data_IF_961109827426
#
_entry.id   IF_961109827426
#
_cell.length_a   1.000
_cell.length_b   1.000
_cell.length_c   1.000
_cell.angle_alpha   90.00
_cell.angle_beta   90.00
_cell.angle_gamma   90.00
#
_symmetry.space_group_name_H-M   'P 1'
#
loop_
_entity.id
_entity.type
_entity.pdbx_description
1 polymer ?
#
# COMPACT_ATOMS: atom_id res chain seq x y z
N UNK A 1 3.49 -20.04 0.12
CA UNK A 1 3.88 -19.66 -1.04
C UNK A 1 3.61 -18.36 -0.93
N UNK A 2 4.51 -17.10 -1.85
CA UNK A 2 5.32 -15.61 -1.79
C UNK A 2 4.52 -15.66 -3.13
N UNK A 3 3.86 -14.20 -3.08
CA UNK A 3 3.35 -13.97 -4.30
C UNK A 3 3.41 -12.27 -4.17
N UNK A 4 3.76 -12.12 -5.51
CA UNK A 4 4.01 -10.44 -6.16
C UNK A 4 3.07 -10.05 -6.07
N UNK A 5 3.32 -8.61 -5.61
CA UNK A 5 2.14 -7.73 -6.00
C UNK A 5 2.44 -7.14 -7.76
N UNK A 6 1.40 -6.49 -8.26
CA UNK A 6 -0.27 -6.56 -8.05
C UNK A 6 -0.88 -8.31 -8.04
N UNK A 7 -1.57 -8.92 -7.42
CA UNK A 7 -1.59 -10.01 -7.02
C UNK A 7 -2.15 -10.91 -8.11
N UNK A 8 -3.09 -9.92 -8.46
CA UNK A 8 -4.45 -10.52 -9.89
C UNK A 8 -5.28 -9.49 -9.92
N UNK A 9 -5.79 -9.26 -10.97
CA UNK A 9 -6.00 -8.51 -11.77
C UNK A 9 -7.63 -8.26 -12.11
N UNK A 10 -8.33 -9.43 -11.60
CA UNK A 10 -9.78 -9.51 -11.27
C UNK A 10 -10.10 -9.70 -9.97
N UNK A 11 -11.52 -9.17 -9.28
CA UNK A 11 -11.95 -9.95 -8.06
C UNK A 11 -11.88 -11.18 -8.17
N UNK A 12 -12.42 -12.07 -9.47
CA UNK A 12 -12.80 -13.35 -9.70
C UNK A 12 -11.57 -14.43 -9.66
N UNK A 13 -10.21 -13.57 -9.74
CA UNK A 13 -8.94 -14.28 -9.90
C UNK A 13 -8.88 -14.41 -8.20
N UNK A 14 -8.70 -13.57 -7.32
CA UNK A 14 -8.77 -13.54 -5.77
C UNK A 14 -9.56 -14.75 -5.58
N UNK A 15 -10.74 -14.87 -5.94
CA UNK A 15 -11.57 -15.96 -5.22
C UNK A 15 -11.58 -16.99 -5.76
N UNK A 16 -11.00 -17.90 -7.25
CA UNK A 16 -10.52 -18.79 -7.39
C UNK A 16 -9.62 -19.54 -6.93
N UNK A 17 -8.59 -18.41 -6.97
CA UNK A 17 -7.50 -18.60 -6.02
C UNK A 17 -7.31 -19.10 -4.72
N UNK A 18 -8.50 -18.25 -3.86
CA UNK A 18 -8.59 -18.54 -2.46
C UNK A 18 -9.20 -19.64 -2.22
N UNK A 19 -10.09 -20.45 -3.06
CA UNK A 19 -10.25 -22.18 -2.97
C UNK A 19 -9.59 -22.59 -3.54
N UNK A 20 -8.42 -22.56 -4.37
CA UNK A 20 -7.18 -23.50 -4.29
C UNK A 20 -6.77 -23.23 -3.34
N UNK A 21 -6.28 -22.18 -2.38
CA UNK A 21 -5.24 -22.12 -1.76
C UNK A 21 -5.45 -22.78 -0.18
N UNK A 22 -7.24 -22.81 -0.08
CA UNK A 22 -7.77 -23.60 1.27
C UNK A 22 -7.95 -25.16 1.07
N UNK A 23 -8.37 -25.78 -0.16
CA UNK A 23 -8.27 -26.78 -0.32
C UNK A 23 -6.96 -27.11 -0.17
N UNK A 24 -5.99 -26.68 -0.49
CA UNK A 24 -5.04 -27.69 -0.69
C UNK A 24 -4.32 -27.45 0.67
N UNK A 25 -4.83 -26.47 1.98
CA UNK A 25 -4.24 -26.07 3.01
C UNK A 25 -2.68 -25.07 3.10
N UNK A 26 -2.96 -24.88 1.82
CA UNK A 26 -1.43 -23.61 1.57
C UNK A 26 -1.20 -22.04 2.39
N UNK A 27 -0.68 -21.69 3.29
CA UNK A 27 -0.49 -20.51 3.77
C UNK A 27 0.19 -19.72 2.69
N UNK A 28 -0.40 -18.47 2.28
CA UNK A 28 -0.24 -17.85 1.16
C UNK A 28 -0.12 -16.15 2.12
N UNK A 29 1.32 -15.75 1.24
CA UNK A 29 1.86 -14.33 2.11
C UNK A 29 1.87 -13.38 0.18
N UNK A 30 1.60 -12.28 0.83
CA UNK A 30 1.84 -11.14 -0.67
C UNK A 30 3.17 -10.45 0.11
N UNK A 31 3.94 -10.13 -1.19
CA UNK A 31 5.25 -9.03 -1.09
C UNK A 31 4.87 -7.52 -1.23
N UNK A 32 4.58 -7.47 0.22
CA UNK A 32 4.67 -5.90 0.48
C UNK A 32 5.48 -5.56 1.75
N UNK A 33 6.74 -5.56 1.37
CA UNK A 33 7.77 -5.98 1.79
C UNK A 33 7.98 -4.89 3.51
N UNK A 34 6.59 -3.58 3.23
CA UNK A 34 7.57 -2.49 4.35
C UNK A 34 7.33 -2.98 5.69
N UNK A 35 6.14 -3.82 5.89
CA UNK A 35 6.15 -4.87 7.14
C UNK A 35 7.09 -5.20 8.18
N UNK A 36 8.30 -5.84 6.84
CA UNK A 36 9.84 -6.38 7.14
C UNK A 36 11.02 -5.38 7.71
N UNK A 37 10.44 -3.74 7.50
CA UNK A 37 11.36 -2.76 7.57
C UNK A 37 11.14 -2.46 8.81
N UNK A 38 12.41 -2.41 9.83
CA UNK A 38 12.74 -2.04 11.65
C UNK A 38 12.46 -0.67 11.54
N UNK A 39 12.48 0.20 10.61
CA UNK A 39 12.07 1.28 10.44
C UNK A 39 10.60 1.58 10.72
N UNK A 40 9.94 0.74 9.99
CA UNK A 40 8.33 0.71 9.92
C UNK A 40 7.55 0.18 11.05
N UNK A 41 8.47 -1.05 11.86
CA UNK A 41 8.17 -1.59 12.62
C UNK A 41 8.67 -0.68 14.02
N UNK A 42 9.86 0.12 14.18
CA UNK A 42 9.38 0.85 15.33
C UNK A 42 8.82 2.50 14.99
N UNK A 43 9.00 2.96 13.70
CA UNK A 43 7.28 3.93 14.13
C UNK A 43 6.33 3.56 14.29
N UNK A 44 5.60 2.10 14.17
CA UNK A 44 4.66 1.43 14.27
C UNK A 44 4.13 1.63 16.17
N UNK A 45 5.32 1.62 16.96
CA UNK A 45 5.05 1.86 18.61
C UNK A 45 4.61 3.46 18.55
N UNK A 46 4.16 4.37 17.39
CA UNK A 46 3.59 5.59 18.17
C UNK A 46 2.23 5.42 17.67
N UNK A 47 2.12 4.72 16.95
CA UNK A 47 0.55 4.40 17.15
C UNK A 47 -0.06 3.40 17.57
N UNK A 48 -1.27 3.57 18.37
CA UNK A 48 -2.50 2.34 18.75
C UNK A 48 -3.95 2.08 17.57
N UNK A 49 -3.69 0.74 17.74
CA UNK A 49 -4.67 0.44 16.88
C UNK A 49 -6.29 1.01 17.07
N UNK A 50 -6.62 1.89 18.12
CA UNK A 50 -7.96 2.75 18.58
C UNK A 50 -7.28 4.28 18.38
N UNK A 51 -6.51 4.35 17.75
CA UNK A 51 -5.78 6.14 17.41
C UNK A 51 -6.51 6.13 16.03
N UNK A 52 -6.70 7.56 15.66
CA UNK A 52 -7.21 8.27 14.53
C UNK A 52 -5.63 8.50 13.48
N UNK A 53 -5.51 7.45 12.68
CA UNK A 53 -4.07 8.03 11.90
C UNK A 53 -4.21 8.18 10.43
N UNK A 54 -4.03 9.31 10.03
CA UNK A 54 -3.96 9.75 8.63
C UNK A 54 -2.67 9.54 8.41
N UNK A 55 -2.41 8.92 7.26
CA UNK A 55 -1.48 8.66 5.43
C UNK A 55 -1.33 9.49 4.69
N UNK A 56 -0.70 9.83 4.54
CA UNK A 56 -0.64 11.12 3.12
C UNK A 56 0.54 9.98 2.07
N UNK A 57 0.43 10.21 0.77
CA UNK A 57 1.48 9.43 -0.15
C UNK A 57 1.35 10.61 -0.79
N UNK A 58 2.48 11.03 -1.39
CA UNK A 58 2.58 12.51 -2.44
C UNK A 58 3.87 12.21 -2.96
N UNK A 59 3.77 12.16 -4.37
CA UNK A 59 4.86 11.95 -5.50
C UNK A 59 4.62 12.26 -6.74
N UNK A 60 5.69 12.59 -7.92
CA UNK A 60 5.20 12.27 -9.06
C UNK A 60 5.35 11.04 -9.97
N UNK A 61 4.59 10.78 -10.89
CA UNK A 61 4.36 9.91 -11.99
C UNK A 61 4.92 8.08 -10.94
N UNK A 62 4.54 8.44 -9.90
CA UNK A 62 5.45 6.87 -9.00
C UNK A 62 4.59 5.84 -8.94
N UNK A 63 3.58 5.21 -10.12
CA UNK A 63 3.06 4.35 -10.69
C UNK A 63 1.55 4.03 -9.42
N UNK A 64 0.90 5.02 -9.71
CA UNK A 64 -0.24 5.16 -8.89
C UNK A 64 -1.14 3.53 -8.72
N UNK A 65 -1.51 2.66 -9.69
CA UNK A 65 -2.20 1.70 -9.97
C UNK A 65 -1.58 0.66 -9.57
N UNK A 66 -0.86 0.52 -9.47
CA UNK A 66 0.45 -0.63 -9.24
C UNK A 66 0.91 -0.61 -7.57
N UNK A 67 1.36 0.27 -7.29
CA UNK A 67 2.05 1.10 -6.13
C UNK A 67 1.69 1.35 -4.94
N UNK A 68 0.03 1.87 -5.09
CA UNK A 68 -1.29 2.10 -4.08
C UNK A 68 -1.13 0.88 -3.22
N UNK A 69 -1.30 -0.28 -3.50
CA UNK A 69 -1.49 -1.99 -2.76
C UNK A 69 -0.12 -1.64 -1.43
N UNK A 70 1.11 -1.03 -1.90
CA UNK A 70 1.95 -0.97 -0.66
C UNK A 70 1.89 -0.24 0.28
N UNK A 71 1.06 1.37 -0.51
CA UNK A 71 0.99 2.16 1.15
C UNK A 71 -0.43 1.53 1.27
N UNK A 72 -1.82 1.10 1.07
CA UNK A 72 -2.47 1.00 1.74
C UNK A 72 -2.48 -0.44 2.36
N UNK A 73 -1.51 -1.25 2.55
CA UNK A 73 -0.69 -2.16 3.16
C UNK A 73 0.26 -1.58 4.45
N UNK A 74 1.05 -0.43 3.82
CA UNK A 74 1.86 0.00 5.42
C UNK A 74 0.50 0.74 6.11
N UNK A 75 -0.46 0.92 5.67
CA UNK A 75 -2.02 2.10 6.48
C UNK A 75 -2.41 0.93 7.10
N UNK A 76 -2.74 -0.11 6.07
CA UNK A 76 -3.49 -1.18 7.18
C UNK A 76 -2.73 -1.97 8.22
N UNK A 77 -1.53 -1.77 8.08
CA UNK A 77 -0.61 -2.03 9.26
C UNK A 77 -0.45 -0.94 10.59
N UNK A 78 -0.11 -0.39 9.91
CA UNK A 78 -0.42 0.76 11.34
C UNK A 78 -1.58 1.04 12.08
N UNK A 79 -2.69 0.91 11.14
CA UNK A 79 -4.09 1.30 11.78
C UNK A 79 -4.59 -0.23 12.04
N UNK A 80 -5.10 -1.28 11.68
CA UNK A 80 -4.92 -2.66 11.91
C UNK A 80 -6.56 -2.35 11.41
N UNK A 81 -7.13 -2.28 10.42
CA UNK A 81 -8.07 -1.76 10.11
C UNK A 81 -8.06 -2.04 8.51
N UNK A 82 -9.18 -3.10 8.35
CA UNK A 82 -8.98 -3.57 6.96
C UNK A 82 -10.57 -3.30 6.60
N UNK A 83 -11.21 -2.89 7.22
CA UNK A 83 -12.74 -2.53 7.07
C UNK A 83 -12.77 -0.84 6.33
N UNK A 84 -12.69 -0.48 4.98
CA UNK A 84 -12.74 0.58 4.33
C UNK A 84 -12.91 0.76 3.13
N UNK A 85 -13.22 2.61 2.92
CA UNK A 85 -13.62 2.69 1.34
C UNK A 85 -13.09 3.38 0.71
N UNK A 86 -12.88 3.26 -1.00
CA UNK A 86 -11.51 4.25 -1.30
C UNK A 86 -12.98 4.68 -2.34
N UNK A 87 -12.54 6.16 -2.65
CA UNK A 87 -13.26 7.06 -3.84
C UNK A 87 -12.55 7.44 -4.91
N UNK A 88 -12.85 7.81 -5.87
CA UNK A 88 -12.41 7.52 -7.16
C UNK A 88 -12.04 9.30 -7.50
N UNK A 89 -12.64 10.31 -6.89
CA UNK A 89 -12.89 11.83 -7.12
C UNK A 89 -12.03 12.62 -7.76
N UNK A 90 -10.63 12.21 -7.15
CA UNK A 90 -9.83 12.77 -7.72
C UNK A 90 -8.80 12.11 -8.66
N UNK A 91 -8.69 10.92 -9.44
CA UNK A 91 -8.43 10.55 -10.33
C UNK A 91 -8.26 11.92 -11.72
N UNK A 92 -7.47 11.54 -12.31
CA UNK A 92 -6.92 12.43 -13.57
C UNK A 92 -7.92 12.14 -15.02
N UNK A 93 -8.73 12.61 -15.68
CA UNK A 93 -9.85 11.83 -16.01
C UNK A 93 -8.91 11.63 -17.98
N UNK A 94 -8.00 10.94 -17.57
CA UNK A 94 -7.58 9.72 -19.06
C UNK A 94 -5.93 9.16 -18.09
N UNK A 95 -6.05 8.30 -18.93
CA UNK A 95 -5.32 6.96 -18.52
C UNK A 95 -4.33 6.90 -19.33
N UNK A 96 -3.17 6.69 -18.63
CA UNK A 96 -1.38 7.15 -19.32
C UNK A 96 -1.32 5.24 -19.89
N UNK A 97 -0.55 5.04 -20.68
CA UNK A 97 0.01 3.54 -21.18
C UNK A 97 1.05 3.63 -20.10
N UNK A 98 0.80 2.00 -19.34
CA UNK A 98 2.22 1.73 -18.97
C UNK A 98 3.66 1.74 -19.25
N UNK A 99 4.36 1.61 -18.69
CA UNK A 99 5.99 0.80 -19.06
C UNK A 99 5.96 -0.47 -19.72
N UNK A 100 5.00 -1.12 -18.79
CA UNK A 100 4.60 -2.65 -19.31
C UNK A 100 3.93 -2.72 -21.04
N UNK A 101 3.83 -2.99 -22.05
CA UNK A 101 2.92 -3.36 -23.14
C UNK A 101 1.55 -3.78 -22.45
N UNK A 102 0.34 -3.63 -22.70
CA UNK A 102 -1.06 -3.86 -22.48
C UNK A 102 -1.41 -3.20 -21.08
N UNK A 103 -0.64 -2.77 -20.16
CA UNK A 103 -0.85 -2.39 -18.97
C UNK A 103 -1.29 -0.68 -19.04
N UNK A 104 -1.76 -0.33 -17.83
CA UNK A 104 -2.44 1.01 -17.86
C UNK A 104 -1.56 1.65 -16.11
N UNK A 105 -1.89 2.86 -16.63
CA UNK A 105 -1.47 3.84 -15.27
C UNK A 105 -2.09 4.87 -15.05
N UNK A 106 -2.01 5.45 -13.44
CA UNK A 106 -3.59 6.41 -13.39
C UNK A 106 -2.58 7.51 -12.65
N UNK A 107 -2.91 8.69 -12.36
CA UNK A 107 -2.44 9.37 -12.11
C UNK A 107 -3.88 10.64 -11.68
N UNK A 108 -3.41 11.27 -10.59
CA UNK A 108 -4.21 12.20 -9.67
C UNK A 108 -4.41 11.65 -8.29
N UNK A 109 -5.40 11.80 -7.63
CA UNK A 109 -5.61 11.42 -6.25
C UNK A 109 -6.35 10.15 -5.96
N UNK A 110 -6.20 9.32 -5.18
CA UNK A 110 -7.11 8.22 -4.24
C UNK A 110 -7.52 8.41 -3.21
N UNK A 111 -8.60 8.70 -2.52
CA UNK A 111 -8.92 8.73 -1.21
C UNK A 111 -9.57 7.61 -0.50
N UNK A 112 -9.33 7.48 0.56
CA UNK A 112 -9.72 5.78 1.47
C UNK A 112 -10.15 6.82 2.84
N UNK A 113 -11.46 5.98 3.54
CA UNK A 113 -11.41 6.09 5.00
C UNK A 113 -12.25 5.04 5.53
N UNK A 114 -12.15 4.71 6.81
CA UNK A 114 -12.61 4.15 7.45
C UNK A 114 -13.80 4.53 8.56
N UNK A 115 -14.50 3.46 9.17
CA UNK A 115 -15.54 3.67 9.77
C UNK A 115 -14.89 4.73 11.50
N UNK A 116 -13.43 3.79 11.69
CA UNK A 116 -12.94 4.24 12.94
C UNK A 116 -12.31 5.93 12.54
N UNK A 117 -12.49 6.74 11.41
CA UNK A 117 -11.87 7.77 11.21
C UNK A 117 -10.66 7.87 10.57
N UNK A 118 -10.02 6.68 10.39
CA UNK A 118 -8.93 6.34 9.47
C UNK A 118 -8.97 7.09 8.33
N UNK A 119 -7.94 7.62 7.52
CA UNK A 119 -7.78 8.10 6.12
C UNK A 119 -6.28 7.85 5.82
N UNK A 120 -6.23 8.24 3.80
CA UNK A 120 -5.35 7.50 3.77
C UNK A 120 -5.76 8.67 1.91
N UNK A 121 -4.62 9.25 2.05
CA UNK A 121 -4.17 10.04 0.20
C UNK A 121 -3.51 9.95 -0.39
N UNK A 122 -3.67 8.81 -1.42
CA UNK A 122 -2.53 8.70 -2.25
C UNK A 122 -2.80 9.42 -3.64
N UNK A 123 -1.48 10.46 -3.58
CA UNK A 123 -1.01 11.13 -4.87
C UNK A 123 -0.39 10.99 -5.77
N UNK A 124 -0.60 10.80 -7.23
CA UNK A 124 0.35 10.83 -7.70
C UNK A 124 0.46 12.14 -9.01
N UNK A 125 1.21 13.20 -9.30
CA UNK A 125 0.89 13.71 -10.09
C UNK A 125 1.54 13.85 -11.62
N UNK A 126 0.96 13.89 -12.63
CA UNK A 126 1.07 13.87 -14.04
C UNK A 126 2.07 14.61 -14.56
N UNK A 127 3.19 13.93 -15.24
CA UNK A 127 4.18 15.19 -15.76
C UNK A 127 5.03 15.80 -15.14
N UNK A 128 5.07 15.74 -13.08
CA UNK A 128 5.82 15.65 -12.33
C UNK A 128 6.93 14.71 -12.07
N UNK A 129 8.03 15.22 -12.13
CA UNK A 129 8.66 14.27 -11.31
C UNK A 129 9.73 14.95 -10.15
N UNK A 130 9.13 14.74 -9.08
CA UNK A 130 9.33 14.60 -7.60
C UNK A 130 9.07 13.43 -6.83
N UNK A 131 10.16 13.11 -5.57
CA UNK A 131 10.13 12.02 -4.99
C UNK A 131 9.05 11.71 -4.16
N UNK A 132 8.76 10.45 -4.07
CA UNK A 132 7.39 10.30 -2.72
C UNK A 132 7.77 10.40 -1.73
N UNK A 133 6.77 11.51 -1.14
CA UNK A 133 6.97 11.50 0.21
C UNK A 133 6.10 10.79 1.00
N UNK A 134 6.11 9.77 2.18
CA UNK A 134 4.79 9.25 3.12
C UNK A 134 4.81 10.14 4.34
N UNK A 135 3.72 11.00 4.70
CA UNK A 135 3.12 11.59 5.79
C UNK A 135 2.42 10.91 6.79
N UNK A 136 2.44 11.00 7.90
CA UNK A 136 1.59 10.05 8.96
C UNK A 136 1.55 11.07 10.36
N UNK A 137 -0.21 11.19 10.34
CA UNK A 137 -0.46 11.95 11.41
C UNK A 137 -1.27 11.08 12.36
N UNK A 138 -0.53 11.02 13.55
CA UNK A 138 -1.58 10.50 14.43
C UNK A 138 -2.04 11.28 15.88
N UNK A 139 -2.40 11.30 17.06
CA UNK A 139 -2.70 11.50 17.96
C UNK A 139 -1.52 12.51 18.74
N UNK A 140 -0.46 11.59 18.96
CA UNK A 140 0.87 11.48 19.48
C UNK A 140 2.59 11.18 18.29
N UNK A 141 1.72 11.01 17.42
CA UNK A 141 3.18 11.50 16.57
C UNK A 141 2.78 12.10 14.88
N UNK A 142 3.95 13.07 14.35
CA UNK A 142 3.46 13.40 12.98
C UNK A 142 4.64 12.81 12.74
N UNK A 143 5.06 12.58 11.15
CA UNK A 143 6.14 11.92 10.73
C UNK A 143 6.51 11.99 9.36
N UNK A 144 7.50 12.78 8.98
CA UNK A 144 7.48 12.82 7.42
C UNK A 144 8.54 11.59 7.20
N UNK A 145 8.67 11.00 5.94
CA UNK A 145 9.41 9.94 5.29
C UNK A 145 9.41 9.92 3.82
N UNK A 146 11.15 10.04 3.52
CA UNK A 146 11.59 10.35 2.36
C UNK A 146 12.46 8.78 2.24
N UNK A 147 12.14 7.80 1.91
CA UNK A 147 12.48 6.67 1.41
C UNK A 147 13.35 6.30 0.62
N UNK A 148 13.60 7.47 -0.45
CA UNK A 148 14.38 7.24 -1.42
C UNK A 148 16.17 8.07 -0.62
N UNK A 149 15.74 9.14 0.24
CA UNK A 149 17.13 9.29 0.74
C UNK A 149 17.12 8.62 2.19
N UNK A 150 16.68 7.71 2.50
CA UNK A 150 16.64 7.66 3.96
C UNK A 150 16.37 8.38 5.16
N UNK A 151 15.74 8.87 5.01
CA UNK A 151 15.61 10.13 5.82
C UNK A 151 14.03 10.27 6.18
N UNK A 152 13.60 10.44 7.69
CA UNK A 152 12.56 10.58 8.03
C UNK A 152 12.47 12.14 9.12
N UNK A 153 11.58 12.68 9.59
CA UNK A 153 11.42 13.78 10.59
C UNK A 153 10.25 13.37 11.04
N UNK A 154 10.03 13.02 12.57
CA UNK A 154 9.46 12.86 14.04
C UNK A 154 9.22 14.17 14.61
N UNK A 155 7.70 14.16 15.04
CA UNK A 155 7.76 15.20 16.09
C UNK A 155 6.67 14.68 16.86
N UNK A 156 7.16 14.35 18.02
CA UNK A 156 5.98 14.04 19.04
C UNK A 156 5.57 14.69 20.19
N UNK A 157 4.13 14.23 20.39
CA UNK A 157 3.53 15.06 21.53
C UNK A 157 4.64 15.81 22.65
N UNK A 158 5.42 14.24 23.24
CA UNK A 158 6.11 14.32 24.73
C UNK A 158 7.19 15.21 24.56
N UNK A 159 7.65 15.82 23.01
CA UNK A 159 8.75 16.70 23.09
C UNK A 159 7.94 17.50 22.68
N UNK A 160 6.94 18.11 22.81
CA UNK A 160 6.45 19.59 22.99
C UNK A 160 6.10 19.54 21.15
N UNK A 161 6.37 18.61 20.21
CA UNK A 161 5.86 18.86 18.60
C UNK A 161 7.96 19.16 18.05
N UNK A 162 8.47 19.03 18.78
CA UNK A 162 9.95 19.41 18.43
C UNK A 162 10.37 18.51 17.06
N UNK A 163 10.84 18.60 15.80
CA UNK A 163 11.54 17.80 14.70
C UNK A 163 12.59 17.71 15.10
N UNK A 164 12.69 16.07 15.04
CA UNK A 164 13.90 15.55 15.27
C UNK A 164 13.61 14.56 13.89
N UNK A 165 15.04 15.01 12.90
CA UNK A 165 15.65 14.38 11.97
C UNK A 165 16.30 12.67 12.45
N UNK A 166 15.81 11.38 11.62
CA UNK A 166 16.22 10.19 11.69
C UNK A 166 17.11 9.73 10.14
N UNK A 167 17.83 9.30 10.67
CA UNK A 167 18.46 8.32 8.83
C UNK A 167 18.35 6.81 9.39
N UNK A 168 17.52 6.56 7.91
CA UNK A 168 17.29 4.79 8.33
C UNK A 168 17.93 4.14 7.02
N UNK A 169 17.76 3.01 6.99
CA UNK A 169 17.87 2.00 5.86
C UNK A 169 16.71 1.54 5.35
N UNK A 170 16.03 2.22 4.05
CA UNK A 170 15.36 1.24 3.39
C UNK A 170 16.14 0.22 2.47
N UNK A 171 15.52 -1.62 3.47
CA UNK A 171 16.21 -2.62 2.35
C UNK A 171 15.91 -2.89 1.18
N UNK A 172 17.23 -3.82 0.61
CA UNK A 172 16.98 -3.77 -0.75
C UNK A 172 16.06 -5.05 -0.51
N UNK A 173 15.36 -6.01 -1.66
CA UNK A 173 14.00 -7.33 -1.44
C UNK A 173 15.66 -8.58 -1.05
N UNK A 174 16.37 -8.65 -1.69
CA UNK A 174 17.62 -9.20 -1.80
C UNK A 174 18.43 -9.70 -0.16
N UNK A 175 17.76 -8.33 0.69
CA UNK A 175 18.45 -8.53 2.03
C UNK A 175 17.62 -9.04 2.80
N UNK A 176 15.97 -8.71 2.09
CA UNK A 176 14.98 -9.55 2.64
C UNK A 176 14.49 -11.08 2.45
N UNK A 177 14.52 -11.04 1.21
CA UNK A 177 13.67 -12.57 0.96
C UNK A 177 14.43 -13.72 1.74
N UNK A 178 15.76 -13.38 2.07
CA UNK A 178 16.40 -14.64 3.15
C UNK A 178 15.71 -14.90 4.42
N UNK A 179 15.47 -13.54 5.15
CA UNK A 179 14.80 -13.54 6.45
C UNK A 179 12.95 -14.23 6.33
N UNK A 180 12.47 -13.46 5.29
CA UNK A 180 11.15 -14.00 4.76
C UNK A 180 11.45 -15.47 4.45
N UNK A 181 12.34 -15.94 3.76
CA UNK A 181 12.14 -17.41 3.17
C UNK A 181 12.28 -18.57 5.09
N UNK A 182 13.57 -17.95 5.84
CA UNK A 182 13.63 -18.85 6.83
C UNK A 182 12.79 -18.70 7.92
N UNK A 183 12.13 -18.03 7.89
CA UNK A 183 10.89 -17.62 8.95
C UNK A 183 9.36 -18.24 8.56
N UNK A 184 9.26 -18.23 7.14
CA UNK A 184 8.23 -19.57 6.06
C UNK A 184 8.62 -21.12 6.70
N UNK A 185 10.28 -21.34 6.36
CA UNK A 185 10.32 -23.07 6.37
C UNK A 185 10.53 -23.06 7.86
N UNK A 186 11.20 -22.17 8.72
CA UNK A 186 10.91 -23.00 10.17
C UNK A 186 9.86 -22.69 11.10
N UNK A 187 9.20 -21.64 10.60
CA UNK A 187 7.67 -21.46 11.90
C UNK A 187 6.73 -21.29 10.80
N UNK A 188 6.61 -21.46 9.79
CA UNK A 188 5.40 -21.33 8.92
C UNK A 188 4.74 -19.88 9.08
N UNK A 189 5.31 -19.11 9.55
CA UNK A 189 5.01 -17.87 9.66
C UNK A 189 5.62 -16.52 8.49
N UNK A 190 5.42 -15.27 8.34
CA UNK A 190 5.74 -14.37 7.75
C UNK A 190 5.58 -12.88 8.74
N UNK A 191 5.74 -11.87 8.15
CA UNK A 191 6.14 -10.14 8.49
C UNK A 191 4.76 -9.91 7.13
N UNK A 192 5.16 -10.09 6.56
CA UNK A 192 4.19 -10.13 5.17
C UNK A 192 3.00 -10.24 5.82
N UNK A 193 2.01 -9.43 4.73
CA UNK A 193 0.75 -9.76 4.84
C UNK A 193 0.22 -10.97 4.23
N UNK A 194 -0.47 -11.63 5.11
CA UNK A 194 -1.35 -12.81 4.29
C UNK A 194 -1.93 -12.68 3.15
N UNK A 195 -2.20 -13.55 1.94
CA UNK A 195 -3.20 -13.65 1.16
C UNK A 195 -4.94 -12.79 1.24
N UNK A 196 -5.24 -13.59 2.60
CA UNK A 196 -6.63 -13.17 2.77
C UNK A 196 -6.48 -11.88 3.35
N UNK A 197 -5.59 -10.74 4.07
CA UNK A 197 -5.91 -9.83 4.45
C UNK A 197 -5.47 -8.39 3.33
N UNK A 198 -4.80 -9.06 2.21
CA UNK A 198 -4.20 -8.49 1.60
C UNK A 198 -5.11 -8.66 0.15
N UNK A 199 -5.96 -9.27 0.06
CA UNK A 199 -6.97 -9.36 -0.69
C UNK A 199 -8.34 -8.20 -0.37
N UNK A 200 -8.41 -8.22 0.67
CA UNK A 200 -9.34 -7.09 1.52
C UNK A 200 -8.56 -5.83 1.15
N UNK A 201 -7.42 -5.57 0.77
CA UNK A 201 -6.61 -4.51 0.02
C UNK A 201 -7.16 -4.53 -1.17
N UNK A 202 -6.74 -5.59 -2.03
CA UNK A 202 -6.50 -5.51 -3.08
C UNK A 202 -7.68 -5.24 -4.28
N UNK A 203 -9.19 -6.13 -3.05
CA UNK A 203 -10.39 -5.88 -4.04
C UNK A 203 -10.37 -4.62 -4.34
N UNK A 204 -11.01 -3.61 -3.44
CA UNK A 204 -11.63 -2.20 -3.34
C UNK A 204 -10.66 -1.09 -4.69
N UNK A 205 -9.34 -1.49 -4.44
CA UNK A 205 -8.29 -1.26 -4.84
C UNK A 205 -8.07 -1.21 -6.74
N UNK A 206 -8.61 -2.66 -7.03
CA UNK A 206 -8.89 -2.91 -8.43
C UNK A 206 -10.35 -2.46 -8.84
N UNK A 207 -11.75 -2.62 -7.93
CA UNK A 207 -12.76 -1.98 -8.17
C UNK A 207 -13.06 -0.65 -8.45
N UNK A 208 -12.76 0.49 -7.74
CA UNK A 208 -12.52 1.85 -8.12
C UNK A 208 -11.15 1.94 -9.21
N UNK A 209 -10.31 1.44 -9.25
CA UNK A 209 -9.61 1.42 -10.81
C UNK A 209 -10.16 1.19 -11.79
N UNK A 210 -10.50 0.00 -11.66
CA UNK A 210 -11.77 -0.50 -13.41
C UNK A 210 -12.58 0.25 -13.44
N UNK A 211 -13.30 0.65 -12.07
CA UNK A 211 -14.59 1.57 -12.54
C UNK A 211 -14.23 3.15 -13.50
N UNK A 212 -12.96 3.45 -12.96
CA UNK A 212 -12.63 4.71 -13.78
C UNK A 212 -12.05 4.60 -15.12
N UNK A 213 -11.24 3.35 -15.42
CA UNK A 213 -10.83 2.95 -16.52
C UNK A 213 -11.98 2.81 -17.40
N UNK A 214 -13.17 1.95 -16.76
CA UNK A 214 -14.30 2.00 -17.81
C UNK A 214 -15.09 3.02 -18.25
N UNK A 215 -15.19 4.07 -17.32
CA UNK A 215 -15.84 5.34 -17.22
C UNK A 215 -15.34 6.29 -18.50
N UNK A 216 -13.94 6.17 -18.60
CA UNK A 216 -12.80 7.04 -19.89
C UNK A 216 -12.95 6.51 -20.59
N UNK A 217 -12.89 5.22 -21.06
CA UNK A 217 -12.60 4.54 -22.51
C UNK A 217 -14.20 3.82 -23.01
N UNK A 218 -14.95 4.76 -22.06
CA UNK A 218 -16.41 3.25 -22.37
C UNK A 218 -16.81 2.31 -23.38
N UNK A 219 -16.10 1.29 -22.24
CA UNK A 219 -16.00 0.45 -22.37
C UNK A 219 -16.30 -0.46 -21.25
N UNK A 220 -16.29 -1.88 -21.04
CA UNK A 220 -16.74 -2.76 -19.83
C UNK A 220 -15.70 -3.84 -19.94
N UNK A 221 -14.95 -3.93 -18.44
CA UNK A 221 -14.00 -4.52 -18.43
C UNK A 221 -14.30 -5.24 -16.89
N UNK A 222 -14.12 -6.49 -16.69
CA UNK A 222 -14.08 -7.26 -15.52
C UNK A 222 -12.21 -7.36 -15.05
N UNK A 223 -11.33 -6.44 -15.91
CA UNK A 223 -9.71 -7.20 -15.73
C UNK A 223 -9.11 -5.63 -15.78
N UNK A 224 -8.56 -5.32 -14.33
CA UNK A 224 -7.66 -4.19 -14.39
C UNK A 224 -6.72 -4.27 -14.81
N UNK A 225 -5.79 -3.62 -16.02
CA UNK A 225 -4.65 -3.69 -16.28
C UNK A 225 -3.89 -2.65 -15.96
N UNK A 226 -3.30 -3.21 -14.93
CA UNK A 226 -2.12 -2.72 -13.83
C UNK A 226 -1.12 -3.77 -13.46
N UNK A 227 0.01 -3.42 -12.51
CA UNK A 227 0.90 -4.52 -12.67
C UNK A 227 1.65 -4.22 -11.44
#
# INVERSE_FOLDING_TARGET
IVLEKVVFQSNKEFDEAKEIFNKKNINVWVNCPRRMYDFYKGIKKYFQSKDELQLIVHGGNWGLGCNSIHFLDLWTYFTEDYDFKLELSGLDQFIIDSKREGFKEFTGTIFGYSSKNNKILLTSLNDIKIPTTIQIYGKEARISIMESKGKAWISLKENNWNQEEIEFNTPFQSQLSHLMAESILKNNNSDLISYDLSSKLHKPLIEILLKHLNNIENFTSDYCPIT
#
